data_IF_489496776127
#
_entry.id   IF_489496776127
#
_cell.length_a   1.000
_cell.length_b   1.000
_cell.length_c   1.000
_cell.angle_alpha   90.00
_cell.angle_beta   90.00
_cell.angle_gamma   90.00
#
_symmetry.space_group_name_H-M   'P 1'
#
loop_
_entity.id
_entity.type
_entity.pdbx_description
1 polymer ?
#
# COMPACT_ATOMS: atom_id res chain seq x y z
N UNK A 1 17.14 5.77 -37.97
CA UNK A 1 15.80 5.97 -37.27
C UNK A 1 15.60 4.53 -36.42
N UNK A 2 15.83 4.92 -35.00
CA UNK A 2 15.30 4.01 -34.22
C UNK A 2 13.81 3.77 -33.57
N UNK A 3 13.18 2.25 -35.16
CA UNK A 3 11.91 1.99 -34.41
C UNK A 3 12.27 1.30 -33.72
N UNK A 4 11.15 1.98 -32.62
CA UNK A 4 10.73 1.24 -31.29
C UNK A 4 9.57 0.02 -31.33
N UNK A 5 9.62 -0.88 -30.62
CA UNK A 5 8.43 -2.17 -30.39
C UNK A 5 7.38 -2.14 -30.66
N UNK A 6 6.78 -0.88 -30.26
CA UNK A 6 5.68 -0.26 -30.18
C UNK A 6 5.19 -0.17 -31.66
N UNK A 7 6.43 0.90 -32.55
CA UNK A 7 5.98 1.16 -33.86
C UNK A 7 5.78 -0.31 -34.86
N UNK A 8 6.59 -0.92 -34.12
CA UNK A 8 6.30 -2.48 -35.08
C UNK A 8 5.24 -2.89 -34.82
N UNK A 9 4.46 -2.91 -33.25
CA UNK A 9 3.21 -4.17 -33.14
C UNK A 9 2.11 -3.23 -33.50
N UNK A 10 2.28 -1.96 -33.82
CA UNK A 10 0.59 -1.07 -34.03
C UNK A 10 1.02 -1.42 -36.07
N UNK A 11 2.07 -1.44 -36.30
CA UNK A 11 2.01 -1.73 -38.12
C UNK A 11 1.87 -3.24 -38.38
N UNK A 12 2.32 -4.01 -37.56
CA UNK A 12 1.63 -5.17 -37.86
C UNK A 12 0.04 -5.87 -37.65
N UNK A 13 -0.68 -5.15 -36.92
CA UNK A 13 -1.42 -5.25 -36.29
C UNK A 13 -3.07 -4.31 -37.75
N UNK A 14 -2.17 -3.32 -38.33
CA UNK A 14 -2.49 -2.54 -39.35
C UNK A 14 -2.56 -3.26 -40.47
N UNK A 15 -1.85 -4.40 -40.50
CA UNK A 15 -1.55 -5.76 -42.02
C UNK A 15 -1.71 -6.70 -41.56
N UNK A 16 -2.72 -7.44 -40.51
CA UNK A 16 -3.14 -8.40 -40.27
C UNK A 16 -4.46 -8.59 -40.51
N UNK A 17 -5.28 -7.51 -40.87
CA UNK A 17 -6.77 -7.15 -41.26
C UNK A 17 -7.13 -7.53 -42.36
N UNK A 18 -6.17 -8.11 -42.92
CA UNK A 18 -6.56 -8.25 -44.38
C UNK A 18 -7.34 -9.61 -44.57
N UNK A 19 -6.73 -10.99 -43.96
CA UNK A 19 -6.96 -12.33 -44.47
C UNK A 19 -8.02 -12.98 -43.27
N UNK A 20 -9.20 -13.10 -43.71
CA UNK A 20 -9.82 -14.26 -42.96
C UNK A 20 -10.24 -13.89 -41.64
N UNK A 21 -11.83 -14.16 -41.21
CA UNK A 21 -12.77 -15.39 -40.94
C UNK A 21 -13.69 -14.29 -40.11
N UNK A 22 -14.76 -14.90 -40.21
CA UNK A 22 -16.40 -14.43 -40.14
C UNK A 22 -16.89 -14.63 -38.89
N UNK A 23 -15.98 -14.60 -38.18
CA UNK A 23 -15.80 -14.70 -36.14
C UNK A 23 -15.97 -13.52 -36.09
N UNK A 24 -16.85 -12.39 -35.64
CA UNK A 24 -16.78 -11.34 -35.10
C UNK A 24 -17.27 -11.17 -33.88
N UNK A 25 -16.52 -12.26 -32.77
CA UNK A 25 -16.15 -11.66 -31.33
C UNK A 25 -15.72 -10.40 -31.36
N UNK A 26 -16.44 -9.15 -31.33
CA UNK A 26 -16.07 -7.76 -31.03
C UNK A 26 -15.21 -8.55 -29.57
N UNK A 27 -13.87 -7.95 -29.77
CA UNK A 27 -13.17 -8.15 -28.36
C UNK A 27 -13.04 -6.65 -28.73
N UNK A 28 -13.95 -6.49 -27.31
CA UNK A 28 -13.87 -4.94 -26.37
C UNK A 28 -12.35 -4.50 -26.58
N UNK A 29 -12.05 -3.49 -26.85
CA UNK A 29 -10.95 -3.17 -26.84
C UNK A 29 -10.49 -2.65 -25.65
N UNK A 30 -9.72 -3.20 -24.79
CA UNK A 30 -8.94 -3.24 -23.55
C UNK A 30 -8.58 -1.38 -23.86
N UNK A 31 -8.93 -0.89 -23.33
CA UNK A 31 -8.31 1.07 -22.68
C UNK A 31 -7.73 0.85 -22.10
N UNK A 32 -6.02 0.77 -22.88
CA UNK A 32 -5.18 0.44 -22.24
C UNK A 32 -5.08 2.06 -21.54
N UNK A 33 -5.13 2.17 -20.02
CA UNK A 33 -4.82 3.32 -19.62
C UNK A 33 -3.62 4.48 -20.27
N UNK A 34 -4.40 5.49 -20.45
CA UNK A 34 -3.24 6.26 -20.90
C UNK A 34 -2.12 6.82 -20.29
N UNK A 35 -0.83 7.17 -21.24
CA UNK A 35 0.53 7.57 -20.49
C UNK A 35 0.26 8.33 -18.97
N UNK A 36 0.96 8.22 -18.16
CA UNK A 36 1.07 9.62 -16.98
C UNK A 36 1.70 10.49 -17.42
N UNK A 37 1.18 11.51 -17.69
CA UNK A 37 1.49 12.46 -18.15
C UNK A 37 2.21 13.03 -16.62
N UNK A 38 3.50 13.56 -17.15
CA UNK A 38 4.43 13.76 -16.23
C UNK A 38 5.52 15.15 -16.40
N UNK A 39 5.48 15.75 -15.85
CA UNK A 39 5.89 17.48 -15.90
C UNK A 39 7.51 17.15 -16.42
N UNK A 40 8.10 15.87 -16.74
CA UNK A 40 9.90 15.72 -16.61
C UNK A 40 9.98 14.25 -16.81
N UNK A 41 11.11 13.70 -16.71
CA UNK A 41 12.27 12.41 -16.96
C UNK A 41 11.59 11.78 -15.37
N UNK A 42 10.89 10.58 -15.53
CA UNK A 42 11.21 9.82 -14.27
C UNK A 42 12.04 9.39 -13.50
N UNK A 43 12.01 10.06 -12.29
CA UNK A 43 12.35 9.52 -10.98
C UNK A 43 12.20 8.19 -10.52
N UNK A 44 12.50 7.32 -10.50
CA UNK A 44 12.12 6.37 -10.03
C UNK A 44 13.56 6.22 -8.89
N UNK A 45 12.53 6.11 -7.44
CA UNK A 45 13.23 6.35 -5.59
C UNK A 45 13.12 4.92 -5.57
N UNK A 46 14.33 3.85 -5.61
CA UNK A 46 14.10 2.92 -5.07
C UNK A 46 13.75 2.47 -3.02
N UNK A 47 13.08 1.65 -2.84
CA UNK A 47 12.54 1.97 -1.87
C UNK A 47 12.76 0.16 -0.90
N UNK A 48 12.98 -0.35 -0.15
CA UNK A 48 13.28 -1.48 0.72
C UNK A 48 11.50 -1.77 1.62
N UNK A 49 10.85 -2.70 1.54
CA UNK A 49 9.88 -2.74 2.66
C UNK A 49 10.05 -3.34 4.05
N UNK A 50 10.42 -3.62 5.18
CA UNK A 50 11.10 -4.23 6.05
C UNK A 50 9.83 -5.53 6.20
N UNK A 51 8.86 -5.77 5.31
CA UNK A 51 8.12 -7.17 5.21
C UNK A 51 9.30 -8.30 4.67
N UNK A 52 10.34 -7.80 3.10
CA UNK A 52 10.98 -8.82 3.20
C UNK A 52 12.31 -8.88 4.18
N UNK A 53 12.33 -8.48 5.37
CA UNK A 53 13.07 -9.16 6.45
C UNK A 53 12.11 -9.90 7.70
N UNK A 54 10.79 -10.48 7.60
CA UNK A 54 9.85 -10.45 7.92
C UNK A 54 9.87 -11.95 9.34
N UNK A 55 10.67 -12.53 8.87
CA UNK A 55 11.99 -13.52 9.57
C UNK A 55 12.82 -13.30 10.76
N UNK A 56 13.21 -12.07 10.27
CA UNK A 56 14.35 -11.25 11.70
C UNK A 56 14.08 -10.53 12.35
N UNK A 57 13.08 -9.96 12.40
CA UNK A 57 12.00 -8.98 13.20
C UNK A 57 11.22 -10.00 14.27
N UNK A 58 11.39 -9.31 15.67
CA UNK A 58 10.32 -9.36 16.33
C UNK A 58 9.43 -8.46 15.48
N UNK A 59 7.91 -8.99 16.35
CA UNK A 59 6.67 -8.43 16.06
C UNK A 59 6.29 -7.87 17.32
N UNK A 60 5.75 -6.99 17.20
CA UNK A 60 5.60 -5.91 18.57
C UNK A 60 5.75 -6.66 19.60
N UNK A 61 7.05 -6.36 19.48
CA UNK A 61 8.13 -6.78 20.54
C UNK A 61 7.69 -5.86 21.65
N UNK A 62 8.66 -6.37 22.81
CA UNK A 62 9.25 -5.54 24.23
C UNK A 62 10.52 -5.10 23.56
N UNK A 63 11.56 -3.99 24.58
CA UNK A 63 13.19 -4.07 24.10
C UNK A 63 13.59 -5.09 24.23
N UNK A 64 13.30 -5.68 25.26
CA UNK A 64 14.60 -7.15 25.44
C UNK A 64 14.30 -8.11 23.64
N UNK A 65 12.63 -8.28 23.48
CA UNK A 65 12.45 -9.17 22.00
C UNK A 65 13.72 -8.48 20.93
N UNK A 66 13.12 -7.30 20.90
CA UNK A 66 13.68 -6.44 19.56
C UNK A 66 15.22 -6.33 20.07
N UNK A 67 15.91 -5.75 21.00
CA UNK A 67 16.86 -6.41 21.22
C UNK A 67 17.81 -7.73 21.04
N UNK A 68 17.23 -9.24 21.47
CA UNK A 68 17.43 -10.60 20.71
C UNK A 68 17.20 -10.48 19.17
N UNK A 69 16.30 -10.23 18.38
CA UNK A 69 16.26 -10.03 17.52
C UNK A 69 17.06 -9.64 16.38
N UNK A 70 17.54 -10.87 15.45
CA UNK A 70 18.40 -10.59 14.24
C UNK A 70 18.37 -8.88 13.57
N UNK A 71 16.93 -8.43 13.64
CA UNK A 71 16.72 -7.27 12.99
C UNK A 71 15.89 -6.39 13.68
N UNK A 72 16.06 -4.77 13.96
CA UNK A 72 15.73 -3.40 14.28
C UNK A 72 15.09 -2.99 13.35
N UNK A 73 14.07 -2.11 13.81
CA UNK A 73 14.13 -0.63 12.57
C UNK A 73 14.97 -0.03 12.03
N UNK A 74 16.15 0.42 13.35
CA UNK A 74 17.09 1.00 13.18
C UNK A 74 18.12 0.79 12.33
N UNK A 75 18.26 -0.58 12.78
CA UNK A 75 19.31 -1.79 11.60
C UNK A 75 18.76 -1.68 10.35
N UNK A 76 17.35 -1.90 10.38
CA UNK A 76 16.76 -1.57 9.07
C UNK A 76 16.95 -0.42 8.09
N UNK A 77 16.81 0.49 8.53
CA UNK A 77 17.27 2.27 8.22
C UNK A 77 18.71 1.80 7.66
N UNK A 78 19.47 1.61 8.57
CA UNK A 78 20.92 1.54 8.21
C UNK A 78 21.55 0.48 6.94
N UNK A 79 20.66 -0.61 7.08
CA UNK A 79 20.96 -1.60 5.95
C UNK A 79 20.47 -0.71 4.44
N UNK A 80 19.50 -0.43 4.63
CA UNK A 80 18.66 0.24 3.40
C UNK A 80 19.74 1.48 3.10
N UNK A 81 20.44 2.02 3.58
CA UNK A 81 21.59 3.05 3.62
C UNK A 81 22.70 2.88 3.12
N UNK A 82 22.85 1.44 3.39
CA UNK A 82 24.18 0.93 2.97
C UNK A 82 24.33 0.16 1.57
N UNK A 83 22.88 -0.04 1.44
CA UNK A 83 22.37 -0.72 0.02
C UNK A 83 22.37 0.64 -1.25
N UNK A 84 22.17 1.98 -0.71
CA UNK A 84 22.54 2.52 -1.40
C UNK A 84 20.75 3.55 -2.35
N UNK A 85 19.75 3.19 -1.41
CA UNK A 85 18.31 3.22 -1.46
C UNK A 85 18.19 4.46 -1.77
N UNK A 86 16.97 5.15 -1.95
CA UNK A 86 16.59 6.50 -1.82
C UNK A 86 15.47 6.82 -0.77
N UNK A 87 14.93 5.16 -0.39
CA UNK A 87 13.67 5.40 0.69
C UNK A 87 13.66 4.06 1.19
N UNK A 88 13.22 3.84 2.75
CA UNK A 88 12.96 2.97 3.32
C UNK A 88 11.12 2.84 3.72
N UNK A 89 10.42 1.57 3.73
CA UNK A 89 8.91 1.43 3.98
C UNK A 89 9.58 0.71 5.68
N UNK A 90 8.81 1.51 6.64
CA UNK A 90 8.84 1.18 8.21
C UNK A 90 7.72 -0.13 8.22
N UNK A 91 7.46 -0.74 7.99
CA UNK A 91 5.82 -1.76 8.42
C UNK A 91 5.76 -1.89 9.77
N UNK A 92 4.91 -1.72 9.87
CA UNK A 92 4.13 -1.98 11.27
C UNK A 92 3.83 -2.49 12.28
N UNK A 93 4.08 -3.70 12.08
CA UNK A 93 4.17 -4.87 12.43
C UNK A 93 5.72 -5.16 13.96
N UNK A 94 6.54 -4.20 12.86
CA UNK A 94 8.14 -4.49 13.42
C UNK A 94 8.40 -3.24 14.53
N UNK A 95 7.36 -2.12 15.04
CA UNK A 95 7.44 -1.22 15.66
C UNK A 95 7.68 -1.80 17.02
N UNK A 96 7.78 -1.04 18.58
CA UNK A 96 8.17 -2.04 19.67
C UNK A 96 6.23 -2.08 19.96
N UNK A 97 6.06 -2.80 20.98
CA UNK A 97 4.56 -2.75 21.60
C UNK A 97 3.95 -1.33 22.22
N UNK A 98 4.81 -0.61 22.34
CA UNK A 98 4.42 0.83 22.93
C UNK A 98 5.16 1.62 22.24
N UNK A 99 4.87 2.42 21.56
CA UNK A 99 5.15 3.31 20.53
C UNK A 99 5.33 4.82 20.98
N UNK A 100 6.16 5.49 21.19
CA UNK A 100 6.22 6.90 21.79
C UNK A 100 6.10 7.95 20.52
N UNK A 101 6.04 9.39 20.63
CA UNK A 101 6.47 10.11 19.70
C UNK A 101 8.14 10.08 19.88
N UNK A 102 8.97 10.63 20.66
CA UNK A 102 10.21 10.38 20.74
C UNK A 102 10.40 9.38 20.27
N UNK A 103 10.39 8.25 19.95
CA UNK A 103 10.85 6.76 19.15
C UNK A 103 10.35 7.12 17.66
N UNK A 104 9.17 7.72 17.79
CA UNK A 104 8.57 8.14 15.97
C UNK A 104 9.62 9.09 15.56
N UNK A 105 9.80 10.02 15.95
CA UNK A 105 10.90 11.17 15.60
C UNK A 105 11.97 10.59 15.81
N UNK A 106 12.78 9.58 16.00
CA UNK A 106 14.19 8.96 16.32
C UNK A 106 13.87 8.36 15.12
N UNK A 107 13.20 7.74 14.65
CA UNK A 107 13.52 7.22 13.11
C UNK A 107 13.83 7.90 11.97
N UNK A 108 12.80 8.72 12.20
CA UNK A 108 12.51 10.20 11.28
C UNK A 108 13.84 10.62 11.23
N UNK A 109 14.25 11.19 12.04
CA UNK A 109 15.70 11.82 12.50
C UNK A 109 17.18 10.75 11.85
N UNK A 110 16.74 9.62 11.57
CA UNK A 110 17.83 8.47 11.84
C UNK A 110 17.87 8.30 10.31
N UNK A 111 16.77 8.27 9.39
CA UNK A 111 16.27 8.40 8.08
C UNK A 111 16.78 9.78 7.41
N UNK A 112 16.79 11.06 7.59
CA UNK A 112 16.93 11.65 7.15
C UNK A 112 18.36 11.97 7.38
N UNK A 113 19.25 11.82 8.33
CA UNK A 113 20.76 11.66 8.38
C UNK A 113 21.50 10.78 7.56
N UNK A 114 20.94 9.74 7.02
CA UNK A 114 21.54 8.79 6.00
C UNK A 114 20.93 8.98 5.18
N UNK A 115 20.48 10.06 4.49
CA UNK A 115 19.57 10.36 3.36
C UNK A 115 18.75 9.95 2.80
N UNK A 116 18.06 8.85 3.30
CA UNK A 116 16.74 7.95 3.19
C UNK A 116 15.42 9.04 3.25
N UNK A 117 14.45 8.76 2.40
CA UNK A 117 13.13 8.96 2.84
C UNK A 117 12.39 8.06 3.64
N UNK A 118 10.67 8.03 4.45
CA UNK A 118 10.26 7.02 4.38
C UNK A 118 9.05 7.03 3.37
N UNK A 119 9.14 6.12 3.23
CA UNK A 119 8.49 6.05 1.39
C UNK A 119 6.99 5.60 2.06
N UNK A 120 6.53 5.41 3.55
CA UNK A 120 5.56 4.71 3.76
C UNK A 120 5.55 3.92 5.30
N UNK A 121 4.59 2.80 5.56
CA UNK A 121 4.01 1.95 6.48
C UNK A 121 3.46 1.12 5.74
N UNK A 122 2.97 -0.09 6.68
CA UNK A 122 1.77 -0.73 6.38
C UNK A 122 1.49 -1.49 7.61
N UNK A 123 0.11 -1.79 8.03
CA UNK A 123 -0.34 -2.29 8.63
C UNK A 123 -1.26 -3.30 8.33
N UNK A 124 -2.13 -4.17 9.58
CA UNK A 124 -2.48 -5.26 9.10
C UNK A 124 -4.16 -5.44 9.65
N UNK A 125 -4.59 -4.60 9.01
CA UNK A 125 -5.42 -4.31 9.73
C UNK A 125 -7.18 -5.19 9.03
N UNK A 126 -7.94 -5.44 9.54
CA UNK A 126 -8.83 -5.82 9.13
C UNK A 126 -10.48 -5.66 8.85
N UNK A 127 -11.01 -4.49 8.12
CA UNK A 127 -12.07 -3.79 7.96
C UNK A 127 -13.30 -4.65 7.63
N UNK A 128 -13.88 -5.47 7.36
CA UNK A 128 -14.44 -6.56 6.92
C UNK A 128 -14.98 -7.42 8.22
N UNK A 129 -14.58 -6.84 9.23
CA UNK A 129 -15.20 -7.62 10.78
C UNK A 129 -16.50 -7.14 10.69
N UNK A 130 -17.37 -8.00 11.23
CA UNK A 130 -18.64 -7.40 11.97
C UNK A 130 -18.48 -6.41 12.65
N UNK A 131 -20.00 -5.47 13.15
CA UNK A 131 -20.11 -4.90 14.08
C UNK A 131 -19.48 -4.77 15.45
N UNK A 132 -19.04 -4.42 16.28
CA UNK A 132 -18.45 -4.47 17.42
C UNK A 132 -16.99 -4.08 17.79
N UNK A 133 -16.45 -4.44 19.07
CA UNK A 133 -15.67 -3.71 19.88
C UNK A 133 -14.51 -4.31 18.95
N UNK A 134 -13.97 -5.69 18.27
CA UNK A 134 -12.72 -6.13 17.32
C UNK A 134 -12.83 -5.11 16.32
N UNK A 135 -14.28 -4.54 15.19
CA UNK A 135 -13.89 -3.61 14.24
C UNK A 135 -13.64 -2.34 14.80
N UNK A 136 -14.31 -1.92 15.84
CA UNK A 136 -13.76 -0.50 16.47
C UNK A 136 -12.25 -0.53 16.77
N UNK A 137 -11.70 -1.52 17.08
CA UNK A 137 -10.14 -1.32 17.36
C UNK A 137 -9.57 -1.56 16.49
N UNK A 138 -9.99 -1.71 15.02
CA UNK A 138 -8.88 -1.90 13.80
C UNK A 138 -9.04 -0.29 13.61
N UNK A 139 -10.47 0.26 13.37
CA UNK A 139 -10.57 1.45 12.88
C UNK A 139 -9.34 2.19 14.07
N UNK A 140 -9.59 2.05 14.90
CA UNK A 140 -8.75 2.80 16.25
C UNK A 140 -7.60 2.90 15.75
N UNK A 141 -6.89 1.51 15.24
CA UNK A 141 -5.50 1.16 14.88
C UNK A 141 -5.01 1.87 13.71
N UNK A 142 -6.09 1.76 13.49
CA UNK A 142 -5.67 2.41 11.41
C UNK A 142 -5.28 3.97 11.70
N UNK A 143 -6.54 4.85 12.58
CA UNK A 143 -6.41 6.22 12.98
C UNK A 143 -5.15 6.63 13.63
N UNK A 144 -4.74 5.98 14.65
CA UNK A 144 -3.49 5.58 15.22
C UNK A 144 -2.27 5.68 14.40
N UNK A 145 -2.25 4.85 13.29
CA UNK A 145 -1.31 4.68 12.79
C UNK A 145 -0.98 5.56 11.60
N UNK A 146 -1.94 6.65 11.04
CA UNK A 146 -2.14 7.89 10.25
C UNK A 146 -1.36 8.47 11.04
N UNK A 147 -1.73 8.40 12.52
CA UNK A 147 -0.69 9.94 13.62
C UNK A 147 0.63 9.46 13.50
N UNK A 148 1.10 8.47 13.43
CA UNK A 148 2.29 7.31 13.20
C UNK A 148 3.03 7.96 12.54
N UNK A 149 2.31 7.58 10.65
CA UNK A 149 3.16 8.13 10.06
C UNK A 149 3.07 9.49 9.61
N UNK A 150 2.37 10.18 10.40
CA UNK A 150 2.26 11.78 9.76
C UNK A 150 3.62 12.43 10.85
N UNK A 151 3.72 11.85 12.02
CA UNK A 151 4.64 12.25 12.81
C UNK A 151 6.12 11.69 11.99
N UNK A 152 6.34 10.44 11.81
CA UNK A 152 7.50 9.80 11.36
C UNK A 152 7.78 10.86 9.49
N UNK A 153 6.70 11.13 8.94
CA UNK A 153 6.80 12.01 7.66
C UNK A 153 6.65 10.88 6.63
N UNK A 154 5.96 9.74 6.95
CA UNK A 154 5.38 8.61 5.77
C UNK A 154 4.31 9.65 5.14
N UNK A 155 4.27 9.57 4.14
CA UNK A 155 3.52 9.83 3.08
C UNK A 155 2.09 8.78 2.86
N UNK A 156 2.40 7.95 2.95
CA UNK A 156 1.17 6.61 2.70
C UNK A 156 1.35 5.66 4.16
N UNK A 157 0.07 4.98 4.03
CA UNK A 157 -0.01 3.34 4.84
C UNK A 157 -0.72 2.98 3.93
N UNK A 158 0.22 1.66 4.27
CA UNK A 158 -0.64 0.34 3.25
C UNK A 158 -1.25 -0.27 4.09
N UNK A 159 -2.82 0.03 3.38
CA UNK A 159 -3.97 -1.41 4.52
C UNK A 159 -4.43 -2.32 3.73
N UNK A 160 -5.23 -3.18 4.26
CA UNK A 160 -5.36 -3.98 4.28
C UNK A 160 -7.80 -3.94 3.93
N UNK A 161 -7.99 -5.04 3.01
CA UNK A 161 -9.08 -5.09 3.09
C UNK A 161 -9.90 -5.58 4.27
N UNK A 162 -8.96 -7.01 4.28
CA UNK A 162 -9.80 -7.89 5.14
C UNK A 162 -10.46 -9.43 4.34
N UNK A 163 -10.72 -10.13 4.78
CA UNK A 163 -11.48 -11.27 4.39
C UNK A 163 -13.49 -11.62 4.72
N UNK A 164 -13.95 -11.78 4.28
CA UNK A 164 -15.48 -12.30 4.44
C UNK A 164 -15.57 -13.05 5.99
N UNK A 165 -16.34 -12.68 7.06
CA UNK A 165 -16.49 -13.66 8.11
C UNK A 165 -17.13 -14.93 7.73
N UNK A 166 -16.60 -15.56 8.80
CA UNK A 166 -17.31 -16.91 8.92
C UNK A 166 -19.05 -16.94 8.98
N UNK A 167 -19.73 -17.17 8.28
CA UNK A 167 -21.08 -17.30 8.16
C UNK A 167 -21.56 -15.95 7.66
N UNK A 168 -21.08 -15.44 6.67
CA UNK A 168 -21.50 -13.75 6.21
C UNK A 168 -21.09 -13.71 4.56
N UNK A 169 -22.13 -12.76 3.94
CA UNK A 169 -21.45 -12.42 2.53
C UNK A 169 -20.34 -11.52 1.86
N UNK A 170 -20.02 -11.54 0.90
CA UNK A 170 -18.80 -10.87 0.65
C UNK A 170 -19.06 -9.39 0.22
N UNK A 171 -20.56 -9.22 -0.21
CA UNK A 171 -21.59 -7.72 -0.50
C UNK A 171 -21.29 -7.16 1.29
N UNK A 172 -21.75 -7.49 2.31
CA UNK A 172 -21.92 -6.97 3.65
C UNK A 172 -20.42 -6.82 4.17
N UNK A 173 -19.71 -8.26 3.59
CA UNK A 173 -18.13 -7.45 4.08
C UNK A 173 -17.88 -6.25 3.33
N UNK A 174 -17.99 -6.34 1.74
CA UNK A 174 -17.83 -5.30 1.25
C UNK A 174 -18.34 -3.76 1.38
N UNK A 175 -18.74 -3.80 2.11
CA UNK A 175 -20.01 -2.41 2.35
C UNK A 175 -19.14 -2.00 3.35
N UNK A 176 -19.28 -3.28 4.35
CA UNK A 176 -18.41 -2.57 5.91
C UNK A 176 -17.15 -2.24 5.62
N UNK A 177 -16.04 -3.01 4.80
CA UNK A 177 -14.90 -2.85 4.17
C UNK A 177 -14.96 -1.12 4.19
N UNK A 178 -15.96 -0.89 2.66
CA UNK A 178 -15.60 0.67 2.05
C UNK A 178 -15.95 1.84 3.44
N UNK A 179 -16.96 1.07 4.15
CA UNK A 179 -17.15 2.08 5.35
C UNK A 179 -16.38 2.70 6.66
N UNK A 180 -15.29 1.40 6.47
CA UNK A 180 -13.92 1.49 7.41
C UNK A 180 -12.51 1.93 6.32
N UNK A 181 -12.93 1.76 5.53
CA UNK A 181 -11.79 2.85 4.66
C UNK A 181 -12.30 4.51 4.45
N UNK A 182 -13.70 4.49 4.29
CA UNK A 182 -14.10 6.42 4.43
C UNK A 182 -13.93 7.04 5.78
N UNK A 183 -13.98 6.03 6.57
CA UNK A 183 -13.95 6.74 8.02
C UNK A 183 -12.75 7.38 8.28
N UNK A 184 -11.64 6.15 8.03
CA UNK A 184 -10.33 6.45 8.52
C UNK A 184 -9.71 7.49 7.45
N UNK A 185 -9.86 6.98 6.23
CA UNK A 185 -9.79 8.38 5.06
C UNK A 185 -10.21 10.05 5.46
N UNK A 186 -10.94 10.14 5.83
CA UNK A 186 -11.81 11.22 5.96
C UNK A 186 -10.54 12.09 7.67
N UNK A 187 -9.96 11.26 8.20
CA UNK A 187 -9.02 11.30 9.19
C UNK A 187 -7.48 11.76 8.23
N UNK A 188 -7.14 10.50 7.48
CA UNK A 188 -6.11 10.63 7.04
C UNK A 188 -5.95 12.07 6.29
N UNK A 189 -6.87 12.56 5.35
CA UNK A 189 -7.30 13.77 4.96
C UNK A 189 -6.43 14.96 5.53
N UNK A 190 -7.20 14.88 7.23
CA UNK A 190 -6.32 16.14 7.67
C UNK A 190 -4.72 16.33 8.29
N UNK A 191 -4.46 14.76 7.99
CA UNK A 191 -2.72 14.46 8.02
C UNK A 191 -2.00 14.33 6.95
N UNK A 192 -2.62 14.82 6.21
CA UNK A 192 -1.96 14.36 4.50
C UNK A 192 -1.16 13.26 4.35
N UNK A 193 -1.80 12.02 4.52
CA UNK A 193 -1.48 10.62 4.72
C UNK A 193 -2.37 10.19 3.35
N UNK A 194 -1.60 9.53 2.69
CA UNK A 194 -2.23 8.43 1.99
C UNK A 194 -3.05 6.91 2.45
N UNK A 195 -4.10 6.65 2.08
CA UNK A 195 -4.53 5.33 2.34
C UNK A 195 -4.32 4.75 1.04
N UNK A 196 -3.63 3.58 0.64
CA UNK A 196 -3.15 2.78 -0.45
C UNK A 196 -3.47 1.20 -0.23
N UNK A 197 -5.08 0.97 -0.44
CA UNK A 197 -5.06 -0.60 -0.75
C UNK A 197 -4.43 -1.20 -1.30
N UNK A 198 -4.33 -2.79 -0.47
CA UNK A 198 -3.58 -3.78 -0.92
C UNK A 198 -4.20 -4.65 -1.59
N UNK A 199 -4.07 -5.68 -2.70
CA UNK A 199 -4.13 -6.39 -2.94
C UNK A 199 -3.49 -7.47 -2.59
N UNK A 200 -4.14 -7.90 -1.16
CA UNK A 200 -3.59 -9.18 -0.18
C UNK A 200 -4.23 -10.20 0.12
N UNK A 201 -5.32 -10.64 -1.09
CA UNK A 201 -6.69 -11.48 -0.67
C UNK A 201 -7.38 -11.15 -0.15
N UNK A 202 -8.36 -12.66 0.52
CA UNK A 202 -9.57 -12.22 0.79
C UNK A 202 -10.52 -11.39 -0.22
N UNK A 203 -11.20 -10.85 0.31
CA UNK A 203 -11.93 -9.43 -1.17
C UNK A 203 -11.71 -8.18 -1.66
N UNK A 204 -10.08 -8.73 -1.97
CA UNK A 204 -9.02 -8.44 -2.28
C UNK A 204 -8.22 -9.11 -3.35
N UNK A 205 -8.64 -10.47 -3.73
CA UNK A 205 -7.79 -11.80 -4.05
C UNK A 205 -7.89 -11.38 -5.96
N UNK A 206 -9.09 -10.65 -6.44
CA UNK A 206 -9.01 -10.35 -7.60
C UNK A 206 -9.19 -9.24 -8.22
N UNK A 207 -9.02 -8.59 -9.66
CA UNK A 207 -9.06 -7.03 -9.58
C UNK A 207 -10.61 -6.81 -9.98
N UNK A 208 -11.50 -7.83 -9.96
CA UNK A 208 -12.77 -7.18 -9.68
C UNK A 208 -13.39 -7.07 -8.47
N UNK A 209 -13.09 -7.78 -7.84
CA UNK A 209 -13.18 -7.85 -6.11
C UNK A 209 -12.94 -6.21 -5.36
N UNK A 210 -11.38 -5.80 -6.25
CA UNK A 210 -10.43 -4.16 -6.20
C UNK A 210 -11.85 -3.59 -6.37
N UNK A 211 -12.10 -3.80 -7.94
CA UNK A 211 -12.67 -2.45 -8.40
C UNK A 211 -14.38 -2.16 -7.63
N UNK A 212 -14.72 -3.45 -7.05
CA UNK A 212 -15.98 -3.49 -6.15
C UNK A 212 -15.87 -2.22 -4.88
N UNK A 213 -14.89 -2.14 -4.64
CA UNK A 213 -14.27 -1.41 -3.07
C UNK A 213 -14.27 0.15 -3.51
N UNK A 214 -13.04 -0.23 -4.97
CA UNK A 214 -12.63 1.06 -5.53
C UNK A 214 -13.22 2.22 -5.73
N UNK A 215 -14.42 1.65 -6.48
CA UNK A 215 -15.94 2.39 -7.24
C UNK A 215 -16.78 3.03 -5.91
N UNK A 216 -17.06 2.41 -4.65
CA UNK A 216 -17.53 2.55 -3.36
C UNK A 216 -17.04 3.66 -2.90
N UNK A 217 -15.51 2.95 -2.65
CA UNK A 217 -14.86 4.69 -1.48
C UNK A 217 -15.09 5.95 -2.05
N UNK A 218 -15.60 7.05 -1.31
CA UNK A 218 -15.86 8.14 -1.64
C UNK A 218 -14.40 8.87 -2.11
N UNK A 219 -14.66 9.78 -3.25
CA UNK A 219 -13.75 10.29 -4.27
C UNK A 219 -12.61 11.16 -3.25
N UNK A 220 -11.34 10.79 -3.29
CA UNK A 220 -10.73 11.62 -2.34
C UNK A 220 -8.69 11.53 -3.36
N UNK A 221 -8.31 12.40 -2.73
CA UNK A 221 -7.10 12.94 -3.17
C UNK A 221 -5.96 11.92 -2.60
N UNK A 222 -6.44 11.41 -1.31
CA UNK A 222 -6.47 10.46 -0.16
C UNK A 222 -5.83 9.18 -0.21
N UNK A 223 -6.46 8.81 -1.45
CA UNK A 223 -6.76 7.14 -1.42
C UNK A 223 -6.57 6.33 -2.75
N UNK A 224 -5.95 5.61 -2.84
CA UNK A 224 -5.30 4.56 -4.41
C UNK A 224 -4.50 3.27 -4.02
#
# INVERSE_FOLDING_TARGET
>A
MNLSRRTWMTSSAAAAVAVLSTDSRIVTGATVADPVKRPGAPLLKLSLAGYSFNRMFAKRGTPDEIAKAEMSLEKFIDYCAAQGLGATELTGYYFPKVITTEYLLSLRAQTHRLGLSISGTAIGNDFCLAEGDARQKQLAECREWIDYAAIMGAPAIRIFAGKTPKDDSEDAAIERCVAGINECLKYAATKGVFLALENHGGITATPEQMFRIIEQVDASPWFG
#
